data_IF_754879760407
#
_entry.id   IF_754879760407
#
_cell.length_a   1.000
_cell.length_b   1.000
_cell.length_c   1.000
_cell.angle_alpha   90.00
_cell.angle_beta   90.00
_cell.angle_gamma   90.00
#
_symmetry.space_group_name_H-M   'P 1'
#
loop_
_entity.id
_entity.type
_entity.pdbx_description
1 polymer ?
#
# COMPACT_ATOMS: atom_id res chain seq x y z
N UNK A 1 -16.55 -6.48 -9.55
CA UNK A 1 -17.70 -6.11 -10.95
C UNK A 1 -18.02 -4.45 -10.87
N UNK A 2 -19.38 -3.75 -11.19
CA UNK A 2 -19.50 -2.05 -11.26
C UNK A 2 -19.54 -2.11 -9.62
N UNK A 3 -20.44 -2.68 -9.25
CA UNK A 3 -21.04 -2.95 -7.54
C UNK A 3 -19.80 -2.91 -6.65
N UNK A 4 -18.56 -3.66 -6.97
CA UNK A 4 -17.31 -3.70 -6.25
C UNK A 4 -16.92 -2.54 -5.98
N UNK A 5 -16.50 -1.48 -7.50
CA UNK A 5 -15.95 -0.30 -6.94
C UNK A 5 -16.61 0.95 -6.42
N UNK A 6 -18.62 0.49 -6.82
CA UNK A 6 -19.61 1.61 -6.38
C UNK A 6 -19.03 1.06 -4.44
N UNK A 7 -19.39 0.35 -4.23
CA UNK A 7 -18.55 -0.42 -2.56
C UNK A 7 -17.21 0.44 -2.36
N UNK A 8 -16.33 0.16 -3.17
CA UNK A 8 -14.70 0.32 -2.85
C UNK A 8 -14.67 2.44 -2.66
N UNK A 9 -15.43 2.78 -3.74
CA UNK A 9 -15.47 4.20 -3.69
C UNK A 9 -16.15 4.64 -2.44
N UNK A 10 -17.32 4.59 -2.13
CA UNK A 10 -18.30 4.85 -1.01
C UNK A 10 -17.27 4.50 0.28
N UNK A 11 -16.83 3.43 0.23
CA UNK A 11 -15.77 3.47 1.96
C UNK A 11 -14.76 4.48 1.83
N UNK A 12 -14.23 4.64 0.79
CA UNK A 12 -12.84 5.74 1.00
C UNK A 12 -13.98 6.97 1.10
N UNK A 13 -14.46 7.40 0.34
CA UNK A 13 -15.16 8.85 0.47
C UNK A 13 -15.48 9.05 1.93
N UNK A 14 -16.46 7.47 2.38
CA UNK A 14 -16.86 7.50 4.13
C UNK A 14 -16.16 7.80 5.33
N UNK A 15 -14.32 7.16 4.80
CA UNK A 15 -13.37 8.06 6.02
C UNK A 15 -13.08 9.06 6.05
N UNK A 16 -12.75 9.59 4.73
CA UNK A 16 -12.25 10.71 4.70
C UNK A 16 -13.13 12.02 4.69
N UNK A 17 -14.74 11.97 4.73
CA UNK A 17 -15.54 12.83 5.15
C UNK A 17 -15.61 12.09 6.87
N UNK A 18 -15.99 11.15 7.74
CA UNK A 18 -15.93 11.21 8.59
C UNK A 18 -14.83 11.62 9.70
N UNK A 19 -13.45 11.83 9.18
CA UNK A 19 -12.51 12.01 9.82
C UNK A 19 -11.83 13.39 9.43
N UNK A 20 -12.28 13.88 8.17
CA UNK A 20 -11.45 15.06 7.86
C UNK A 20 -12.36 16.44 7.74
N UNK A 21 -14.03 15.87 7.70
CA UNK A 21 -15.07 16.92 6.91
C UNK A 21 -15.22 17.46 5.74
N UNK A 22 -14.15 16.50 4.81
CA UNK A 22 -13.97 16.88 3.48
C UNK A 22 -15.42 16.27 2.27
N UNK A 23 -15.79 17.53 2.14
CA UNK A 23 -16.92 17.60 1.34
C UNK A 23 -17.33 17.76 0.18
N UNK A 24 -16.19 18.13 -0.93
CA UNK A 24 -15.35 18.25 -2.11
C UNK A 24 -16.01 16.96 -2.66
N UNK A 25 -16.00 17.09 -4.36
CA UNK A 25 -16.27 15.59 -5.14
C UNK A 25 -14.24 15.19 -5.25
N UNK A 26 -14.49 14.41 -5.05
CA UNK A 26 -13.28 13.02 -5.45
C UNK A 26 -12.83 12.53 -6.65
N UNK A 27 -12.43 12.53 -7.49
CA UNK A 27 -11.58 11.19 -8.23
C UNK A 27 -10.90 10.24 -7.67
N UNK A 28 -11.35 8.86 -7.31
CA UNK A 28 -10.37 7.81 -6.54
C UNK A 28 -9.86 6.68 -7.78
N UNK A 29 -8.53 6.55 -7.45
CA UNK A 29 -7.54 5.73 -8.39
C UNK A 29 -7.12 4.94 -7.59
N UNK A 30 -7.52 3.70 -7.82
CA UNK A 30 -6.63 2.54 -7.13
C UNK A 30 -5.80 1.98 -8.15
N UNK A 31 -4.89 1.67 -7.47
CA UNK A 31 -3.04 1.35 -7.85
C UNK A 31 -3.39 -0.23 -6.73
N UNK A 32 -3.11 -1.37 -7.56
CA UNK A 32 -3.71 -2.65 -7.54
C UNK A 32 -3.28 -3.53 -8.03
N UNK A 33 -2.74 -4.87 -7.40
CA UNK A 33 -2.48 -5.75 -8.50
C UNK A 33 -3.76 -6.44 -8.70
N UNK A 34 -4.13 -6.57 -10.08
CA UNK A 34 -5.16 -7.67 -10.46
C UNK A 34 -5.16 -9.10 -9.76
N UNK A 35 -6.28 -9.62 -9.36
CA UNK A 35 -6.77 -11.18 -9.19
C UNK A 35 -6.44 -12.08 -10.64
N UNK A 36 -5.28 -13.15 -10.86
CA UNK A 36 -4.92 -13.91 -11.41
C UNK A 36 -5.65 -15.46 -11.46
N UNK A 37 -6.31 -16.35 -11.90
CA UNK A 37 -6.54 -17.70 -11.42
C UNK A 37 -6.95 -17.32 -10.36
N UNK A 38 -7.78 -16.82 -9.80
CA UNK A 38 -8.52 -16.68 -8.43
C UNK A 38 -7.53 -16.44 -7.03
N UNK A 39 -6.34 -15.97 -7.76
CA UNK A 39 -5.25 -15.86 -6.32
C UNK A 39 -4.86 -14.64 -6.80
N UNK A 40 -4.74 -13.93 -5.85
CA UNK A 40 -3.92 -12.42 -5.31
C UNK A 40 -3.11 -12.19 -4.08
N UNK A 41 -2.29 -12.02 -3.56
CA UNK A 41 -1.48 -11.31 -2.82
C UNK A 41 -1.34 -9.93 -3.06
N UNK A 42 -1.95 -8.73 -2.58
CA UNK A 42 -1.27 -7.28 -2.64
C UNK A 42 -1.05 -7.02 -1.08
N UNK A 43 0.31 -6.96 -1.05
CA UNK A 43 1.22 -6.49 0.28
C UNK A 43 0.55 -4.94 0.08
N UNK A 44 0.13 -4.67 -0.63
CA UNK A 44 0.07 -3.14 -0.32
C UNK A 44 -0.60 -2.56 -1.85
N UNK A 45 -2.39 -1.72 -1.21
CA UNK A 45 -3.10 -0.92 -2.73
C UNK A 45 -2.81 0.58 -2.03
N UNK A 46 -2.77 1.22 -3.57
CA UNK A 46 -2.72 2.42 -2.95
C UNK A 46 -4.01 3.15 -3.60
N UNK A 47 -4.40 4.20 -2.90
CA UNK A 47 -5.53 4.88 -3.36
C UNK A 47 -5.57 6.38 -3.72
N UNK A 48 -5.29 7.12 -4.82
CA UNK A 48 -5.17 7.85 -4.58
C UNK A 48 -6.51 9.25 -5.18
N UNK A 49 -6.42 10.55 -4.12
CA UNK A 49 -7.92 11.13 -4.35
C UNK A 49 -7.39 12.29 -4.53
N UNK A 50 -8.31 12.70 -5.82
CA UNK A 50 -7.81 14.24 -6.47
C UNK A 50 -8.89 14.88 -6.68
N UNK A 51 -8.82 15.87 -6.95
CA UNK A 51 -9.80 16.95 -6.54
C UNK A 51 -10.25 17.23 -8.06
N UNK A 52 -11.18 18.37 -8.47
CA UNK A 52 -11.76 18.84 -9.84
C UNK A 52 -10.38 19.34 -10.60
N UNK A 53 -9.72 19.72 -9.54
CA UNK A 53 -8.22 20.29 -10.35
C UNK A 53 -7.00 19.34 -10.89
N UNK A 54 -7.48 17.85 -10.78
CA UNK A 54 -6.77 16.56 -10.84
C UNK A 54 -5.69 17.10 -9.39
N UNK A 55 -5.25 17.91 -8.35
CA UNK A 55 -4.26 18.17 -7.46
C UNK A 55 -4.98 16.69 -6.64
N UNK A 56 -3.83 15.96 -6.21
CA UNK A 56 -3.83 14.71 -5.01
C UNK A 56 -4.16 15.83 -3.76
N UNK A 57 -5.35 15.11 -2.85
CA UNK A 57 -5.69 15.78 -1.59
C UNK A 57 -5.76 14.79 -0.65
N UNK A 58 -5.82 13.40 -1.03
CA UNK A 58 -5.63 12.14 -0.02
C UNK A 58 -4.75 11.12 -1.15
N UNK A 59 -3.87 10.80 0.13
CA UNK A 59 -3.20 9.50 -0.08
C UNK A 59 -3.53 8.05 0.90
N UNK A 60 -3.87 7.45 0.14
CA UNK A 60 -4.54 6.07 1.17
C UNK A 60 -3.83 4.95 1.02
N UNK A 61 -2.65 4.24 1.74
CA UNK A 61 -2.25 3.38 1.42
C UNK A 61 -2.69 2.31 2.76
N UNK A 62 -3.06 0.82 2.19
CA UNK A 62 -3.89 -0.77 2.64
C UNK A 62 -2.54 -1.40 2.64
N UNK A 63 -2.51 -1.94 3.38
CA UNK A 63 -1.36 -2.79 3.93
C UNK A 63 -1.74 -4.33 4.08
N UNK A 64 -1.17 -4.95 3.79
CA UNK A 64 -1.57 -6.50 4.19
C UNK A 64 -0.43 -7.04 4.25
N UNK A 65 -1.09 -8.50 5.42
CA UNK A 65 0.09 -8.93 6.02
C UNK A 65 -0.35 -10.64 5.25
N UNK A 66 0.28 -11.74 5.09
CA UNK A 66 0.31 -13.18 5.28
C UNK A 66 -0.87 -12.91 5.75
N UNK A 67 -1.33 -12.85 7.39
CA UNK A 67 -2.16 -13.35 7.45
C UNK A 67 -3.74 -13.27 7.66
N UNK A 68 -3.36 -12.57 6.48
CA UNK A 68 -5.07 -11.93 6.14
C UNK A 68 -5.23 -11.02 6.83
N UNK A 69 -4.62 -9.88 7.41
CA UNK A 69 -5.02 -8.72 8.43
C UNK A 69 -4.79 -7.60 7.08
N UNK A 70 -5.62 -6.44 7.48
CA UNK A 70 -5.16 -5.51 7.32
C UNK A 70 -5.56 -4.00 8.06
N UNK A 71 -3.97 -3.09 7.27
CA UNK A 71 -4.53 -2.06 7.96
C UNK A 71 -4.68 -0.78 6.74
N UNK A 72 -5.31 0.37 7.02
CA UNK A 72 -5.39 1.57 5.96
C UNK A 72 -4.58 2.80 6.92
N UNK A 73 -3.47 3.51 6.02
CA UNK A 73 -2.68 4.82 6.91
C UNK A 73 -3.43 5.61 5.71
N UNK A 74 -4.01 6.61 6.27
CA UNK A 74 -5.12 7.38 5.34
C UNK A 74 -3.87 9.13 5.29
N UNK A 75 -3.43 9.56 4.68
CA UNK A 75 -3.07 11.02 4.64
C UNK A 75 -3.51 11.95 4.22
N UNK A 76 -4.01 12.92 4.64
CA UNK A 76 -4.21 14.28 4.26
C UNK A 76 -3.51 15.05 3.27
N UNK A 77 -3.24 15.48 2.36
CA UNK A 77 -2.25 16.15 1.36
C UNK A 77 -2.09 17.34 1.68
N UNK A 78 -1.22 18.18 1.86
CA UNK A 78 -0.84 19.48 1.92
C UNK A 78 0.47 19.81 1.29
N UNK A 79 0.83 21.10 1.14
CA UNK A 79 1.76 21.63 0.53
C UNK A 79 3.57 21.04 1.26
N UNK A 80 3.40 20.62 2.74
CA UNK A 80 4.81 20.56 3.24
C UNK A 80 4.60 19.02 3.55
N UNK A 81 3.37 18.22 2.88
CA UNK A 81 3.58 16.45 3.07
C UNK A 81 3.55 16.13 1.45
N UNK A 82 3.56 16.81 0.81
CA UNK A 82 2.82 16.62 -0.64
C UNK A 82 3.95 15.22 -1.32
N UNK A 83 4.98 14.79 -1.22
CA UNK A 83 5.75 14.34 -2.16
C UNK A 83 5.98 12.62 -0.29
N UNK A 84 6.21 13.31 0.74
CA UNK A 84 6.65 12.57 2.22
C UNK A 84 5.69 12.63 2.61
N UNK A 85 5.15 11.36 3.61
CA UNK A 85 4.36 11.16 4.72
C UNK A 85 4.86 10.20 5.21
N UNK A 86 4.60 10.46 7.12
CA UNK A 86 5.30 9.85 7.77
C UNK A 86 4.37 9.67 8.68
N UNK A 87 4.67 7.82 9.44
CA UNK A 87 3.04 7.94 10.53
C UNK A 87 4.73 6.27 11.48
N UNK A 88 4.11 6.57 12.60
CA UNK A 88 4.39 5.75 13.45
C UNK A 88 3.78 3.66 12.79
N UNK A 89 4.18 3.26 13.03
CA UNK A 89 4.13 1.42 12.63
C UNK A 89 3.26 1.14 12.92
N UNK A 90 1.93 0.94 12.61
CA UNK A 90 0.46 0.84 14.06
C UNK A 90 0.18 -0.64 13.25
N UNK A 91 1.00 -1.62 12.37
CA UNK A 91 0.40 -2.94 11.56
C UNK A 91 1.66 -3.85 11.61
N UNK A 92 1.12 -4.72 12.28
CA UNK A 92 2.51 -6.08 12.53
C UNK A 92 2.36 -6.66 11.01
N UNK A 93 3.37 -6.58 10.26
CA UNK A 93 4.32 -6.76 8.85
C UNK A 93 4.56 -8.31 9.00
N UNK A 94 5.59 -8.69 9.66
CA UNK A 94 6.55 -9.67 9.62
C UNK A 94 6.90 -9.66 10.62
N UNK A 95 7.66 -11.10 11.48
CA UNK A 95 8.40 -11.15 12.75
C UNK A 95 9.74 -10.68 12.32
N UNK A 96 10.20 -10.17 11.82
CA UNK A 96 11.64 -9.58 11.95
C UNK A 96 11.29 -8.20 11.91
N UNK A 97 10.33 -7.58 11.88
CA UNK A 97 10.61 -6.36 11.69
C UNK A 97 9.76 -5.56 12.88
N UNK A 98 9.88 -5.01 13.85
CA UNK A 98 9.92 -4.54 15.39
C UNK A 98 8.72 -3.47 15.34
N UNK A 99 8.02 -3.41 16.05
CA UNK A 99 6.57 -2.49 15.84
C UNK A 99 6.98 -0.68 16.43
N UNK A 100 8.31 -0.58 17.09
CA UNK A 100 8.78 0.92 17.21
C UNK A 100 9.98 1.06 15.75
N UNK A 101 8.59 1.35 14.81
CA UNK A 101 9.51 1.81 13.47
C UNK A 101 8.37 3.19 12.96
N UNK A 102 8.76 4.00 12.48
CA UNK A 102 8.62 4.66 11.86
C UNK A 102 8.49 4.59 10.15
N UNK A 103 7.04 4.73 9.37
CA UNK A 103 7.10 4.69 8.13
C UNK A 103 6.97 5.86 7.11
N UNK A 104 7.97 5.87 6.55
CA UNK A 104 8.08 7.10 5.17
C UNK A 104 7.70 6.87 4.20
N UNK A 105 6.78 7.13 3.82
CA UNK A 105 6.52 6.92 2.32
C UNK A 105 6.13 8.27 1.49
N UNK A 106 7.38 8.12 0.44
CA UNK A 106 7.95 9.07 -0.23
C UNK A 106 7.33 8.70 -2.11
N UNK A 107 6.37 9.60 -1.63
CA UNK A 107 6.06 9.17 -3.32
C UNK A 107 6.56 10.43 -4.49
N UNK A 108 7.42 9.98 -5.05
CA UNK A 108 8.17 10.77 -6.02
C UNK A 108 7.65 10.79 -7.20
N UNK A 109 6.22 10.53 -7.65
CA UNK A 109 5.88 10.64 -8.59
C UNK A 109 4.55 9.52 -8.46
N UNK A 110 3.16 9.93 -9.19
CA UNK A 110 1.78 9.34 -8.69
C UNK A 110 0.81 8.87 -10.37
N UNK A 111 1.38 9.46 -11.33
CA UNK A 111 0.86 10.31 -12.73
C UNK A 111 1.45 10.69 -13.40
N UNK A 112 1.76 10.13 -14.50
CA UNK A 112 1.46 8.66 -15.11
C UNK A 112 1.97 7.77 -14.72
N UNK A 113 3.19 7.71 -14.24
CA UNK A 113 4.23 6.75 -13.74
C UNK A 113 4.26 7.03 -12.25
N UNK A 114 4.02 5.92 -11.79
CA UNK A 114 3.74 5.54 -9.69
C UNK A 114 5.60 5.19 -9.78
N UNK A 115 6.05 5.91 -8.81
CA UNK A 115 7.64 6.06 -8.09
C UNK A 115 7.10 6.38 -6.57
N UNK A 116 6.91 4.87 -5.68
CA UNK A 116 6.90 5.08 -4.56
C UNK A 116 8.01 4.27 -3.59
N UNK A 117 8.82 5.52 -2.78
CA UNK A 117 9.46 4.41 -1.76
C UNK A 117 9.17 4.49 -0.79
N UNK A 118 9.11 3.13 0.18
CA UNK A 118 8.54 3.05 2.03
C UNK A 118 9.73 2.75 2.49
N UNK A 119 10.05 3.33 3.54
CA UNK A 119 11.34 3.06 4.41
C UNK A 119 10.51 2.96 5.80
N UNK A 120 10.76 1.92 6.19
CA UNK A 120 10.41 1.60 7.63
C UNK A 120 11.67 1.77 8.52
N UNK A 121 12.06 2.67 9.61
CA UNK A 121 13.28 3.08 10.19
C UNK A 121 12.88 3.07 11.62
N UNK A 122 13.61 3.10 12.76
CA UNK A 122 14.22 3.55 13.59
C UNK A 122 16.02 3.93 14.15
N UNK A 123 16.68 4.14 15.19
CA UNK A 123 17.48 4.75 15.23
C UNK A 123 18.68 3.08 14.77
N UNK A 124 18.26 2.08 15.06
CA UNK A 124 19.12 0.76 14.81
C UNK A 124 18.82 -0.25 14.05
N UNK A 125 17.37 0.42 12.90
CA UNK A 125 16.97 -0.82 12.31
C UNK A 125 16.56 0.49 10.48
N UNK A 126 16.91 0.27 9.84
CA UNK A 126 16.25 0.59 7.76
C UNK A 126 16.20 0.21 7.21
N UNK A 127 14.93 -0.59 7.19
CA UNK A 127 14.25 -1.18 5.57
C UNK A 127 13.91 0.03 4.67
N UNK A 128 14.58 -0.30 3.53
CA UNK A 128 13.98 0.13 2.32
C UNK A 128 13.52 -0.42 1.21
N UNK A 129 12.18 -0.18 0.85
CA UNK A 129 11.38 -0.75 -0.50
C UNK A 129 10.86 -0.15 -1.33
N UNK A 130 10.71 -0.52 -2.39
CA UNK A 130 9.96 0.39 -3.31
C UNK A 130 8.70 -0.01 -4.45
N UNK A 131 8.47 0.69 -5.27
CA UNK A 131 7.20 0.23 -6.49
C UNK A 131 7.31 1.16 -7.28
N UNK A 132 7.47 0.90 -8.29
CA UNK A 132 7.53 1.63 -9.46
C UNK A 132 6.40 1.37 -10.82
N UNK A 133 5.86 1.97 -11.21
CA UNK A 133 4.79 1.24 -12.33
C UNK A 133 4.94 2.45 -13.56
N UNK A 134 4.49 1.89 -14.76
CA UNK A 134 4.30 2.76 -15.65
C UNK A 134 3.17 2.42 -16.59
N UNK A 135 2.77 3.92 -16.52
CA UNK A 135 1.54 4.04 -17.50
C UNK A 135 1.75 2.89 -18.95
N UNK A 136 0.59 2.13 -19.26
CA UNK A 136 0.79 1.39 -20.69
C UNK A 136 -0.74 1.31 -21.45
N UNK A 137 -0.53 1.71 -22.47
CA UNK A 137 -1.82 1.45 -23.25
C UNK A 137 -2.88 -0.06 -23.00
N UNK A 138 -4.17 0.25 -23.14
CA UNK A 138 -5.07 -0.91 -22.50
C UNK A 138 -5.41 -1.41 -24.29
N UNK A 139 -4.18 -2.15 -24.82
CA UNK A 139 -4.44 -2.84 -25.73
C UNK A 139 -4.64 -4.23 -25.95
N UNK A 140 -4.92 -5.43 -26.51
CA UNK A 140 -5.49 -6.75 -26.16
C UNK A 140 -4.13 -7.47 -26.17
N UNK A 141 -3.01 -6.93 -26.97
CA UNK A 141 -1.33 -7.25 -26.99
C UNK A 141 -0.77 -6.87 -25.43
N UNK A 142 -0.64 -5.85 -25.34
CA UNK A 142 -0.22 -5.46 -24.14
C UNK A 142 -0.97 -6.35 -22.42
N UNK A 143 -2.30 -6.47 -22.94
CA UNK A 143 -2.85 -7.14 -21.97
C UNK A 143 -2.09 -8.42 -22.06
N UNK A 144 -2.16 -9.12 -22.93
CA UNK A 144 -1.74 -10.45 -23.23
C UNK A 144 0.11 -10.82 -22.48
N UNK A 145 0.18 -9.68 -23.21
CA UNK A 145 1.95 -9.54 -22.55
C UNK A 145 1.91 -9.59 -21.19
N UNK A 146 1.25 -8.56 -20.47
CA UNK A 146 0.86 -8.48 -18.88
C UNK A 146 0.86 -9.87 -18.14
N UNK A 147 -0.55 -10.11 -19.07
CA UNK A 147 -0.68 -11.68 -18.01
C UNK A 147 0.35 -12.57 -18.34
N UNK A 148 1.31 -13.18 -19.44
CA UNK A 148 2.22 -13.53 -19.66
C UNK A 148 3.59 -13.48 -18.74
N UNK A 149 4.02 -12.26 -19.24
CA UNK A 149 5.01 -11.70 -18.01
C UNK A 149 4.66 -12.10 -16.35
N UNK A 150 3.62 -11.69 -16.05
CA UNK A 150 2.92 -11.60 -14.69
C UNK A 150 2.26 -13.18 -13.98
N UNK A 151 2.25 -13.93 -14.96
CA UNK A 151 1.65 -15.02 -14.86
C UNK A 151 1.80 -16.27 -13.39
N UNK A 152 2.86 -15.87 -12.64
CA UNK A 152 3.22 -16.55 -11.59
C UNK A 152 3.23 -15.60 -10.66
N UNK A 153 3.17 -13.77 -10.86
CA UNK A 153 3.98 -12.84 -10.04
C UNK A 153 3.69 -13.05 -8.42
N UNK A 154 2.36 -13.20 -8.08
CA UNK A 154 1.59 -13.84 -6.80
C UNK A 154 2.76 -14.77 -6.06
N UNK A 155 2.82 -15.82 -7.34
CA UNK A 155 3.33 -17.07 -6.62
C UNK A 155 5.06 -16.94 -6.30
N UNK A 156 5.59 -16.27 -7.16
CA UNK A 156 7.15 -15.51 -6.87
C UNK A 156 6.88 -14.65 -5.56
N UNK A 157 6.34 -13.96 -5.91
CA UNK A 157 5.93 -12.85 -4.34
C UNK A 157 6.36 -13.82 -3.05
N UNK A 158 5.35 -14.82 -2.87
CA UNK A 158 5.15 -15.26 -1.98
C UNK A 158 6.44 -16.20 -1.79
N UNK A 159 6.89 -17.12 -2.41
CA UNK A 159 8.06 -17.79 -2.45
C UNK A 159 9.62 -17.23 -1.73
N UNK A 160 9.55 -15.62 -2.55
CA UNK A 160 10.56 -14.93 -2.24
C UNK A 160 10.73 -14.41 -0.78
N UNK A 161 9.39 -14.02 -0.34
CA UNK A 161 8.84 -13.73 1.26
C UNK A 161 9.62 -15.00 2.36
N UNK A 162 9.25 -15.94 1.87
CA UNK A 162 9.43 -17.31 2.81
C UNK A 162 10.88 -17.18 1.93
N UNK A 163 11.77 -17.34 1.36
CA UNK A 163 12.68 -17.33 1.17
C UNK A 163 13.82 -16.54 1.84
N UNK A 164 13.58 -14.74 1.89
CA UNK A 164 14.31 -13.77 2.38
C UNK A 164 13.69 -14.04 4.23
N UNK A 165 12.44 -14.80 4.88
CA UNK A 165 12.23 -15.07 5.82
C UNK A 165 13.24 -16.28 6.63
N UNK A 166 13.23 -16.90 5.86
CA UNK A 166 14.62 -18.24 6.08
C UNK A 166 15.77 -17.80 5.94
N UNK A 167 16.57 -17.08 5.64
CA UNK A 167 17.59 -16.30 5.36
C UNK A 167 17.79 -15.39 6.72
N UNK A 168 16.45 -14.63 6.84
CA UNK A 168 16.56 -13.44 7.67
C UNK A 168 17.05 -14.45 9.01
N UNK A 169 15.99 -15.33 9.59
CA UNK A 169 15.85 -16.46 10.60
C UNK A 169 17.48 -16.88 10.87
N UNK A 170 18.18 -17.69 9.79
CA UNK A 170 19.42 -18.28 10.11
C UNK A 170 20.47 -17.25 10.35
N UNK A 171 19.82 -15.88 9.41
CA UNK A 171 21.04 -14.60 10.31
C UNK A 171 21.26 -14.12 11.59
N UNK A 172 20.30 -13.91 11.53
CA UNK A 172 19.84 -12.88 12.71
C UNK A 172 19.18 -13.69 13.81
N UNK A 173 18.35 -14.66 13.87
CA UNK A 173 18.16 -15.17 14.96
C UNK A 173 17.08 -14.45 15.62
N UNK A 174 16.50 -13.23 15.49
CA UNK A 174 15.40 -11.82 15.78
C UNK A 174 14.03 -12.52 15.42
N UNK A 175 13.19 -12.86 16.53
CA UNK A 175 12.10 -13.14 16.39
C UNK A 175 10.89 -12.22 17.07
N UNK A 176 10.07 -11.52 16.32
CA UNK A 176 9.39 -10.97 16.79
C UNK A 176 8.00 -11.27 17.04
N UNK A 177 7.28 -11.51 18.28
CA UNK A 177 5.89 -12.14 18.27
C UNK A 177 5.33 -10.98 17.89
N UNK A 178 3.90 -11.89 17.51
CA UNK A 178 2.56 -10.68 16.89
C UNK A 178 1.81 -10.41 18.18
N UNK A 179 1.96 -8.97 18.16
CA UNK A 179 1.00 -8.05 18.91
C UNK A 179 -0.28 -8.76 18.96
N UNK A 180 -1.07 -8.37 20.21
CA UNK A 180 -2.61 -8.63 19.92
C UNK A 180 -2.93 -7.83 19.33
N UNK A 181 -4.56 -8.36 18.43
CA UNK A 181 -4.60 -7.61 16.92
C UNK A 181 -5.41 -5.88 17.43
N UNK A 182 -4.89 -5.02 16.98
CA UNK A 182 -5.16 -3.89 17.23
C UNK A 182 -6.54 -3.76 16.37
N UNK A 183 -7.67 -3.40 17.22
CA UNK A 183 -8.84 -2.86 16.90
C UNK A 183 -9.17 -1.80 15.93
N UNK A 184 -8.02 -1.39 15.83
CA UNK A 184 -8.07 0.17 14.98
C UNK A 184 -8.03 -0.15 13.57
N UNK A 185 -8.02 -0.55 12.23
CA UNK A 185 -7.65 -0.95 10.93
C UNK A 185 -7.53 0.47 10.18
N UNK A 186 -7.84 1.76 10.76
CA UNK A 186 -7.25 2.31 10.37
C UNK A 186 -6.92 3.98 10.75
N UNK A 187 -5.53 4.35 10.19
CA UNK A 187 -4.88 5.52 11.07
C UNK A 187 -5.30 6.49 10.01
N UNK A 188 -5.17 8.54 10.79
CA UNK A 188 -5.44 9.15 9.92
C UNK A 188 -4.12 9.93 10.04
N UNK A 189 -4.12 10.88 9.06
CA UNK A 189 -2.72 11.85 9.42
C UNK A 189 -3.04 13.10 8.74
N UNK A 190 -2.69 14.10 8.85
CA UNK A 190 -2.88 15.54 8.82
C UNK A 190 -1.38 16.00 8.01
#
# INVERSE_FOLDING_TARGET
SRSDYAHLYSWVISKIIKKFNYKKKLSVYLLSIPRFLGYVFNPISIYFCLDSKKKLKFAIYQVRNTHHEQHTYIFKINKKNYKKHSTAKAFYVSPFLKMSLKYDFDLKSFFPNINLSINAHNESMYLKTGFVAKESKFTNTNIAKAILVNLFFTQKIMLLIHFQAIKILIKSKSFFFKPKKNKDTVSYHE
#
